data_IF_918069441974
#
_entry.id   IF_918069441974
#
_cell.length_a   1.000
_cell.length_b   1.000
_cell.length_c   1.000
_cell.angle_alpha   90.00
_cell.angle_beta   90.00
_cell.angle_gamma   90.00
#
_symmetry.space_group_name_H-M   'P 1'
#
loop_
_entity.id
_entity.type
_entity.pdbx_description
1 polymer ?
#
# COMPACT_ATOMS: atom_id res chain seq x y z
N UNK A 1 10.71 63.52 7.39
CA UNK A 1 10.32 62.10 7.20
C UNK A 1 11.57 60.86 6.72
N UNK A 2 12.10 60.38 7.96
CA UNK A 2 12.73 59.35 7.50
C UNK A 2 11.68 57.91 7.54
N UNK A 3 11.97 56.90 5.98
CA UNK A 3 11.54 55.94 6.10
C UNK A 3 12.57 55.01 6.83
N UNK A 4 12.09 53.99 7.05
CA UNK A 4 12.70 53.05 7.67
C UNK A 4 11.98 51.43 6.91
N UNK A 5 13.30 51.14 6.42
CA UNK A 5 13.38 50.08 5.46
C UNK A 5 13.89 48.88 6.09
N UNK A 6 12.54 48.14 6.62
CA UNK A 6 12.98 46.66 7.19
C UNK A 6 13.43 45.60 6.34
N UNK A 7 14.45 45.31 6.02
CA UNK A 7 14.33 43.95 5.37
C UNK A 7 14.38 42.75 5.85
N UNK A 8 13.03 42.00 6.06
CA UNK A 8 12.87 40.87 6.31
C UNK A 8 14.30 39.57 5.78
N UNK A 9 15.01 38.96 6.58
CA UNK A 9 16.09 37.93 6.03
C UNK A 9 15.05 36.34 5.57
N UNK A 10 15.41 36.21 4.07
CA UNK A 10 14.47 35.11 3.65
C UNK A 10 15.33 34.22 4.15
N UNK A 11 14.56 33.18 5.76
CA UNK A 11 15.35 32.00 5.51
C UNK A 11 14.90 30.84 4.70
N UNK A 12 16.13 30.69 3.84
CA UNK A 12 15.30 29.30 3.16
C UNK A 12 16.30 27.95 3.77
N UNK A 13 14.68 27.65 4.28
CA UNK A 13 14.27 26.04 4.69
C UNK A 13 15.00 25.12 3.71
N UNK A 14 16.38 24.74 3.77
CA UNK A 14 16.97 23.85 3.00
C UNK A 14 16.07 22.35 3.90
N UNK A 15 15.30 21.63 3.49
CA UNK A 15 14.74 20.26 3.50
C UNK A 15 16.13 19.56 3.16
N UNK A 16 17.08 19.24 3.59
CA UNK A 16 18.37 18.14 3.46
C UNK A 16 17.45 16.78 3.94
N UNK A 17 17.43 15.81 2.40
CA UNK A 17 17.41 14.60 2.99
C UNK A 17 18.54 14.15 3.66
N UNK A 18 18.48 13.64 5.02
CA UNK A 18 19.61 13.01 5.84
C UNK A 18 20.34 11.74 5.00
N UNK A 19 21.81 12.07 4.81
CA UNK A 19 22.41 10.96 3.64
C UNK A 19 22.73 9.79 5.28
N UNK A 20 21.85 9.67 6.45
CA UNK A 20 21.98 8.92 7.49
C UNK A 20 20.91 7.60 7.31
N UNK A 21 19.86 8.19 6.59
CA UNK A 21 18.84 7.17 6.07
C UNK A 21 19.04 6.45 5.07
N UNK A 22 20.60 6.14 4.35
CA UNK A 22 20.35 5.18 3.49
C UNK A 22 19.83 3.39 3.57
N UNK A 23 19.24 2.82 3.73
CA UNK A 23 19.04 1.39 4.17
C UNK A 23 20.67 0.65 3.83
N UNK A 24 20.88 0.55 2.97
CA UNK A 24 22.78 0.04 2.62
C UNK A 24 23.81 0.27 3.71
N UNK A 25 23.99 1.52 4.32
CA UNK A 25 24.67 2.37 5.07
C UNK A 25 24.02 1.60 6.50
N UNK A 26 23.16 1.59 6.68
CA UNK A 26 22.22 1.00 8.76
C UNK A 26 22.42 -0.32 8.13
N UNK A 27 22.20 -1.30 6.84
CA UNK A 27 22.79 -2.18 7.27
C UNK A 27 24.23 -3.02 7.83
N UNK A 28 25.02 -2.06 7.21
CA UNK A 28 26.42 -2.12 6.96
C UNK A 28 26.72 -1.88 8.43
N UNK A 29 26.36 -0.97 8.65
CA UNK A 29 26.49 -0.52 10.24
C UNK A 29 26.45 -1.35 11.40
N UNK A 30 25.49 -2.36 11.18
CA UNK A 30 24.40 -3.39 12.05
C UNK A 30 25.78 -4.23 11.67
N UNK A 31 26.25 -4.76 10.25
CA UNK A 31 27.27 -5.90 10.54
C UNK A 31 28.60 -5.24 11.71
N UNK A 32 29.03 -4.14 11.24
CA UNK A 32 30.41 -3.84 11.78
C UNK A 32 30.40 -3.89 12.93
N UNK A 33 28.90 -3.34 13.83
CA UNK A 33 28.63 -3.37 15.89
C UNK A 33 28.48 -4.74 15.97
N UNK A 34 28.23 -5.97 15.39
CA UNK A 34 28.01 -6.81 15.91
C UNK A 34 29.63 -7.59 15.46
N UNK A 35 30.36 -7.32 14.37
CA UNK A 35 32.10 -7.46 14.58
C UNK A 35 32.88 -7.49 16.12
N UNK A 36 32.41 -6.18 16.24
CA UNK A 36 33.23 -5.35 17.39
C UNK A 36 32.22 -5.68 18.63
N UNK A 37 31.74 -7.14 18.27
CA UNK A 37 30.96 -7.40 19.74
C UNK A 37 30.09 -6.25 20.74
N UNK A 38 29.76 -5.12 19.76
CA UNK A 38 28.41 -4.36 20.30
C UNK A 38 26.70 -4.88 19.87
N UNK A 39 26.78 -6.15 20.24
CA UNK A 39 24.98 -6.32 20.06
C UNK A 39 24.12 -5.76 20.23
N UNK A 40 24.01 -4.89 21.06
CA UNK A 40 23.06 -4.30 21.23
C UNK A 40 22.76 -3.18 20.45
N UNK A 41 23.88 -2.34 20.21
CA UNK A 41 24.14 -1.62 18.86
C UNK A 41 24.16 -2.18 17.82
N UNK A 42 24.48 -3.16 17.36
CA UNK A 42 24.11 -4.27 16.18
C UNK A 42 22.70 -4.32 16.19
N UNK A 43 21.89 -4.69 17.06
CA UNK A 43 20.56 -5.18 16.98
C UNK A 43 19.74 -3.42 16.82
N UNK A 44 20.17 -2.58 17.55
CA UNK A 44 19.59 -1.08 16.79
C UNK A 44 19.54 -0.48 15.16
N UNK A 45 20.87 -0.57 14.74
CA UNK A 45 20.90 -0.52 13.63
C UNK A 45 20.12 -0.96 12.66
N UNK A 46 20.22 -2.91 12.70
CA UNK A 46 19.56 -3.91 12.30
C UNK A 46 17.89 -3.12 12.09
N UNK A 47 17.46 -3.07 13.33
CA UNK A 47 15.79 -2.68 13.16
C UNK A 47 15.83 -1.51 12.25
N UNK A 48 16.65 -0.32 11.94
CA UNK A 48 16.46 0.87 11.19
C UNK A 48 16.63 0.10 9.89
N UNK A 49 17.74 -0.30 9.42
CA UNK A 49 17.66 -1.40 7.96
C UNK A 49 16.32 -1.55 7.68
N UNK A 50 16.09 -2.68 8.52
CA UNK A 50 14.45 -3.13 8.58
C UNK A 50 13.79 -2.40 8.20
N UNK A 51 13.51 -1.09 9.13
CA UNK A 51 12.76 -0.27 8.58
C UNK A 51 12.41 0.54 7.26
N UNK A 52 14.02 1.07 6.98
CA UNK A 52 14.11 1.74 5.66
C UNK A 52 13.84 1.15 4.53
N UNK A 53 14.24 -0.35 4.72
CA UNK A 53 13.86 -1.39 3.46
C UNK A 53 12.04 -1.36 3.30
N UNK A 54 11.89 -1.27 4.49
CA UNK A 54 10.59 -1.36 4.73
C UNK A 54 9.28 -0.75 4.00
N UNK A 55 9.63 0.72 4.02
CA UNK A 55 9.52 1.94 3.48
C UNK A 55 9.30 1.93 2.51
N UNK A 56 11.04 1.79 1.46
CA UNK A 56 11.47 1.52 0.38
C UNK A 56 10.35 0.35 -0.37
N UNK A 57 10.22 -0.64 -0.12
CA UNK A 57 9.31 -1.51 -0.51
C UNK A 57 7.60 -0.66 -0.52
N UNK A 58 7.02 -0.34 0.13
CA UNK A 58 6.33 0.37 0.35
C UNK A 58 5.98 1.43 -0.66
N UNK A 59 6.51 2.61 -0.76
CA UNK A 59 7.06 3.79 -1.96
C UNK A 59 7.17 2.60 -3.09
N UNK A 60 7.56 1.40 -3.44
CA UNK A 60 7.72 0.96 -4.78
C UNK A 60 6.37 0.41 -5.10
N UNK A 61 5.81 -0.14 -4.35
CA UNK A 61 4.07 -0.48 -3.52
C UNK A 61 3.40 0.60 -4.82
N UNK A 62 3.37 1.15 -3.74
CA UNK A 62 2.82 2.80 -4.02
C UNK A 62 2.16 3.16 -5.61
N UNK A 63 3.12 2.96 -6.08
CA UNK A 63 3.49 3.29 -7.54
C UNK A 63 2.50 2.46 -8.66
N UNK A 64 2.47 1.76 -8.22
CA UNK A 64 1.45 0.71 -8.67
C UNK A 64 -0.10 0.94 -8.51
N UNK A 65 -0.32 2.17 -8.27
CA UNK A 65 -1.88 3.07 -7.40
C UNK A 65 -1.67 3.93 -8.35
N UNK A 66 -1.97 3.33 -9.63
CA UNK A 66 -1.41 4.91 -10.94
C UNK A 66 -3.01 6.18 -10.44
N UNK A 67 -2.05 7.11 -11.06
CA UNK A 67 -2.77 8.55 -10.75
C UNK A 67 -4.33 8.67 -11.86
N UNK A 68 -4.31 7.82 -12.55
CA UNK A 68 -5.25 7.64 -13.40
C UNK A 68 -5.91 6.31 -14.07
N UNK A 69 -7.34 5.82 -13.47
CA UNK A 69 -7.50 4.56 -14.11
C UNK A 69 -8.95 4.37 -14.73
N UNK A 70 -9.34 4.48 -16.08
CA UNK A 70 -10.58 4.40 -16.90
C UNK A 70 -11.10 5.56 -16.80
N UNK A 71 -10.22 6.59 -16.96
CA UNK A 71 -10.79 8.38 -16.76
C UNK A 71 -11.08 8.63 -15.22
N UNK A 72 -11.15 7.17 -13.78
CA UNK A 72 -11.09 8.05 -12.15
C UNK A 72 -9.54 8.11 -12.31
N UNK A 73 -9.89 9.46 -11.43
CA UNK A 73 -8.57 10.20 -11.22
C UNK A 73 -8.07 9.65 -9.93
N UNK A 74 -6.90 9.13 -9.67
CA UNK A 74 -6.43 8.82 -7.70
C UNK A 74 -6.63 9.99 -6.92
N UNK A 75 -7.09 9.66 -5.67
CA UNK A 75 -6.76 10.97 -4.73
C UNK A 75 -5.28 10.37 -3.89
N UNK A 76 -4.77 11.29 -3.24
CA UNK A 76 -3.61 10.74 -2.25
C UNK A 76 -3.24 9.31 -1.69
N UNK A 77 -2.19 8.67 -2.17
CA UNK A 77 -2.08 7.71 -1.01
C UNK A 77 -1.64 7.22 -0.17
N UNK A 78 -2.44 6.52 0.63
CA UNK A 78 -2.80 6.66 1.89
C UNK A 78 -1.55 5.49 2.46
N UNK A 79 -0.86 5.33 3.18
CA UNK A 79 -0.03 3.94 3.75
C UNK A 79 0.25 4.02 5.25
N UNK A 80 -0.16 2.54 5.67
CA UNK A 80 -0.12 2.84 6.97
C UNK A 80 0.48 1.16 7.57
N UNK A 81 1.14 1.17 8.38
CA UNK A 81 2.00 0.06 9.03
C UNK A 81 1.36 -0.25 10.78
N UNK A 82 0.47 -0.94 10.59
CA UNK A 82 0.12 -1.29 12.17
C UNK A 82 0.36 -3.07 12.32
N UNK A 83 0.74 -3.15 13.11
CA UNK A 83 1.09 -4.97 13.81
C UNK A 83 1.34 -6.00 13.23
N UNK A 84 2.53 -5.36 11.87
CA UNK A 84 3.17 -6.21 10.99
C UNK A 84 1.94 -6.27 9.78
N UNK A 85 1.21 -5.51 9.46
CA UNK A 85 0.52 -5.54 8.59
C UNK A 85 0.99 -4.05 8.07
N UNK A 86 1.06 -3.99 6.20
CA UNK A 86 1.18 -2.98 5.72
C UNK A 86 -0.49 -2.98 4.82
N UNK A 87 -1.00 -1.79 4.75
CA UNK A 87 -2.06 -1.32 4.27
C UNK A 87 -1.99 0.01 3.29
N UNK A 88 -2.32 -0.19 1.76
CA UNK A 88 -2.18 0.55 1.03
C UNK A 88 -3.46 1.06 0.91
N UNK A 89 -3.27 2.15 0.63
CA UNK A 89 -5.14 2.77 -0.25
C UNK A 89 -5.29 3.92 -1.08
N UNK A 90 -5.82 4.05 -1.57
CA UNK A 90 -6.40 5.10 -2.99
C UNK A 90 -7.64 4.93 -3.05
N UNK A 91 -8.23 6.55 -3.36
CA UNK A 91 -9.64 6.48 -3.47
C UNK A 91 -9.51 6.92 -4.90
N UNK A 92 -10.22 6.53 -6.06
CA UNK A 92 -10.40 6.62 -6.93
C UNK A 92 -11.79 7.22 -7.44
N UNK A 93 -11.80 8.70 -7.84
CA UNK A 93 -13.02 9.27 -8.48
C UNK A 93 -13.06 9.70 -9.66
N UNK A 94 -14.80 9.99 -10.42
CA UNK A 94 -15.25 9.82 -11.50
C UNK A 94 -16.21 10.79 -11.36
N UNK A 95 -16.73 11.97 -11.77
CA UNK A 95 -17.78 12.23 -11.50
C UNK A 95 -18.40 12.22 -10.31
N UNK A 96 -19.70 11.98 -9.99
CA UNK A 96 -20.26 11.20 -8.36
C UNK A 96 -20.02 9.95 -8.43
N UNK A 97 -19.35 9.15 -8.85
CA UNK A 97 -18.58 8.10 -8.66
C UNK A 97 -17.28 7.79 -7.66
N UNK A 98 -17.24 6.63 -6.97
CA UNK A 98 -15.74 6.67 -6.09
C UNK A 98 -15.63 4.90 -6.03
N UNK A 99 -14.23 4.58 -6.38
CA UNK A 99 -13.90 3.71 -6.45
C UNK A 99 -12.78 3.03 -5.09
N UNK A 100 -12.82 2.82 -3.91
CA UNK A 100 -11.38 2.82 -2.91
C UNK A 100 -10.92 1.20 -3.30
N UNK A 101 -9.53 1.51 -3.53
CA UNK A 101 -8.87 0.30 -3.74
C UNK A 101 -7.50 0.69 -2.90
N UNK A 102 -7.83 -0.65 -1.91
CA UNK A 102 -6.85 -1.13 -0.85
C UNK A 102 -6.13 -2.33 -1.00
N UNK A 103 -4.94 -2.36 -0.76
CA UNK A 103 -4.27 -3.52 -0.66
C UNK A 103 -3.66 -3.46 0.64
N UNK A 104 -3.92 -4.94 1.15
CA UNK A 104 -3.24 -5.42 2.44
C UNK A 104 -2.66 -6.33 2.60
N UNK A 105 -1.01 -6.35 2.86
CA UNK A 105 -0.30 -7.24 2.88
C UNK A 105 0.47 -7.70 4.63
N UNK A 106 1.01 -8.11 4.48
CA UNK A 106 2.51 -8.37 5.49
C UNK A 106 3.23 -9.24 5.56
N UNK A 107 4.65 -9.30 6.23
CA UNK A 107 5.67 -10.44 6.23
C UNK A 107 5.17 -11.13 6.90
N UNK A 108 4.31 -11.31 7.71
CA UNK A 108 3.69 -12.80 8.44
C UNK A 108 2.96 -13.35 7.86
N UNK A 109 3.05 -14.09 7.08
CA UNK A 109 2.37 -15.59 6.15
C UNK A 109 1.85 -16.26 6.59
N UNK A 110 1.31 -16.21 8.27
CA UNK A 110 0.71 -16.65 9.25
C UNK A 110 -0.86 -16.02 9.00
N UNK A 111 -1.00 -14.78 9.28
CA UNK A 111 -1.89 -14.23 9.63
C UNK A 111 -3.00 -13.77 8.58
N UNK A 112 -2.17 -13.67 7.28
CA UNK A 112 -2.74 -13.21 5.99
C UNK A 112 -3.63 -14.50 5.75
N UNK A 113 -3.46 -16.20 6.03
CA UNK A 113 -4.09 -16.83 5.51
C UNK A 113 -4.55 -17.48 6.53
N UNK A 114 -4.67 -16.83 7.68
CA UNK A 114 -6.05 -16.95 8.55
C UNK A 114 -7.09 -15.92 8.26
N UNK A 115 -6.43 -15.05 8.01
CA UNK A 115 -7.86 -13.68 7.42
C UNK A 115 -7.99 -14.21 6.06
N UNK A 116 -7.40 -14.91 5.01
CA UNK A 116 -7.98 -14.94 3.95
C UNK A 116 -8.92 -16.75 4.44
N UNK A 117 -8.30 -17.53 5.29
CA UNK A 117 -9.76 -18.60 5.14
C UNK A 117 -11.30 -17.99 6.09
N UNK A 118 -10.78 -16.97 6.65
CA UNK A 118 -11.84 -16.25 7.64
C UNK A 118 -12.48 -15.69 6.44
N UNK A 119 -12.52 -15.00 5.45
CA UNK A 119 -12.77 -14.38 4.22
C UNK A 119 -13.37 -15.45 3.40
N UNK A 120 -12.80 -16.61 2.91
CA UNK A 120 -13.12 -17.75 2.34
C UNK A 120 -14.50 -18.85 3.36
N UNK A 121 -14.33 -18.44 4.66
CA UNK A 121 -15.62 -18.92 5.72
C UNK A 121 -16.70 -18.11 5.29
N UNK A 122 -16.84 -16.69 5.39
CA UNK A 122 -17.40 -15.31 5.91
C UNK A 122 -18.50 -15.42 4.44
N UNK A 123 -18.08 -15.73 3.28
CA UNK A 123 -18.42 -15.16 1.78
C UNK A 123 -19.33 -16.14 1.05
N UNK A 124 -19.91 -16.59 2.34
CA UNK A 124 -21.13 -17.96 1.69
C UNK A 124 -22.42 -17.56 1.91
N UNK A 125 -22.64 -16.21 1.78
CA UNK A 125 -23.86 -15.44 1.69
C UNK A 125 -24.39 -15.43 0.19
N UNK A 126 -25.94 -14.94 0.24
CA UNK A 126 -26.55 -14.85 -0.50
C UNK A 126 -26.03 -13.58 -1.62
N UNK A 127 -25.82 -13.61 -2.42
CA UNK A 127 -25.03 -11.71 -3.11
C UNK A 127 -23.73 -12.12 -3.77
N UNK A 128 -22.87 -13.29 -3.45
CA UNK A 128 -21.72 -13.59 -3.43
C UNK A 128 -21.69 -14.18 -5.13
N UNK A 129 -20.32 -13.40 -5.93
CA UNK A 129 -20.02 -14.14 -6.74
C UNK A 129 -18.95 -14.31 -7.28
N UNK A 130 -18.37 -15.36 -8.04
CA UNK A 130 -16.73 -15.40 -8.48
C UNK A 130 -16.44 -15.18 -9.85
N UNK A 131 -15.52 -14.20 -9.63
CA UNK A 131 -14.67 -13.88 -10.95
C UNK A 131 -13.36 -14.08 -11.15
N UNK A 132 -12.50 -13.60 -12.34
CA UNK A 132 -11.32 -14.03 -12.14
C UNK A 132 -10.67 -12.46 -12.99
N UNK A 133 -9.47 -12.19 -12.15
CA UNK A 133 -9.12 -10.99 -12.68
C UNK A 133 -7.53 -11.19 -12.53
N UNK A 134 -6.70 -10.68 -14.03
CA UNK A 134 -5.54 -11.55 -14.28
C UNK A 134 -5.05 -12.40 -14.05
N UNK A 135 -5.84 -13.59 -13.81
CA UNK A 135 -5.94 -14.98 -13.68
C UNK A 135 -5.99 -15.91 -11.77
N UNK A 136 -6.49 -14.56 -11.28
CA UNK A 136 -6.65 -14.63 -9.59
C UNK A 136 -7.82 -14.48 -9.70
N UNK A 137 -8.07 -15.35 -8.66
CA UNK A 137 -9.60 -15.52 -7.77
C UNK A 137 -10.23 -14.20 -7.10
N UNK A 138 -10.61 -13.67 -7.68
CA UNK A 138 -11.86 -12.53 -7.00
C UNK A 138 -13.22 -13.02 -6.70
N UNK A 139 -13.60 -12.28 -5.30
CA UNK A 139 -14.87 -12.55 -4.44
C UNK A 139 -15.77 -11.36 -5.01
N UNK A 140 -16.85 -10.89 -5.48
CA UNK A 140 -18.14 -9.73 -5.51
C UNK A 140 -18.73 -10.15 -4.19
N UNK A 141 -19.17 -9.56 -3.40
CA UNK A 141 -20.28 -9.12 -2.49
C UNK A 141 -21.15 -7.56 -2.73
N UNK A 142 -22.35 -7.92 -3.23
CA UNK A 142 -23.37 -6.61 -2.99
C UNK A 142 -24.42 -7.13 -1.95
N UNK A 143 -23.69 -5.84 -0.75
CA UNK A 143 -24.72 -5.33 0.35
C UNK A 143 -25.35 -4.35 0.35
N UNK A 144 -26.82 -4.74 -0.33
CA UNK A 144 -27.07 -2.85 -0.33
C UNK A 144 -27.04 -2.55 -1.01
N UNK A 145 -26.24 -2.43 -1.97
CA UNK A 145 -26.05 -1.66 -3.22
C UNK A 145 -24.18 -1.41 -2.76
N UNK A 146 -23.72 -1.89 -1.74
CA UNK A 146 -22.57 -1.96 -1.55
C UNK A 146 -22.28 -2.56 -1.79
N UNK A 147 -21.06 -2.55 -2.55
CA UNK A 147 -19.77 -3.69 -3.57
C UNK A 147 -18.94 -3.88 -3.34
N UNK A 148 -18.57 -4.30 -2.91
CA UNK A 148 -16.79 -5.49 -2.50
C UNK A 148 -16.16 -6.39 -3.11
N UNK A 149 -15.58 -6.30 -3.58
CA UNK A 149 -14.26 -7.17 -4.47
C UNK A 149 -13.54 -7.24 -3.71
N UNK A 150 -12.83 -8.37 -3.64
CA UNK A 150 -11.65 -9.00 -2.96
C UNK A 150 -11.00 -10.35 -4.01
N UNK A 151 -9.86 -9.81 -4.29
CA UNK A 151 -9.17 -10.55 -4.96
C UNK A 151 -7.65 -10.84 -4.38
N UNK A 152 -7.56 -12.01 -4.18
CA UNK A 152 -6.29 -12.79 -3.32
C UNK A 152 -5.15 -13.16 -4.68
N UNK A 153 -3.83 -12.44 -3.86
CA UNK A 153 -2.91 -12.19 -4.72
C UNK A 153 -2.09 -13.23 -4.56
N UNK A 154 -1.13 -13.93 -5.37
CA UNK A 154 -0.58 -15.06 -5.61
C UNK A 154 0.58 -14.89 -4.08
N UNK A 155 1.17 -13.52 -4.28
CA UNK A 155 1.87 -13.04 -2.65
C UNK A 155 1.32 -13.72 -1.38
N UNK A 156 0.20 -13.49 -1.10
CA UNK A 156 -0.48 -13.70 -0.45
C UNK A 156 -1.11 -12.35 0.15
N UNK A 157 -0.58 -11.08 -0.41
CA UNK A 157 -1.69 -10.69 -0.02
C UNK A 157 -3.07 -9.90 -0.46
N UNK A 158 -3.83 -9.57 -0.12
CA UNK A 158 -5.39 -9.08 -1.21
C UNK A 158 -5.52 -8.04 -1.35
N UNK A 159 -6.16 -7.33 -2.71
CA UNK A 159 -6.43 -6.53 -3.16
C UNK A 159 -7.80 -6.53 -3.36
N UNK A 160 -8.42 -5.41 -2.38
CA UNK A 160 -10.15 -4.86 -2.31
C UNK A 160 -10.24 -3.79 -2.79
N UNK A 161 -11.54 -3.92 -3.63
CA UNK A 161 -12.38 -2.81 -4.40
C UNK A 161 -13.72 -2.75 -3.30
N UNK A 162 -13.77 -1.29 -3.51
CA UNK A 162 -14.81 -1.22 -2.99
C UNK A 162 -15.76 0.14 -3.45
N UNK A 163 -17.03 -0.22 -3.83
CA UNK A 163 -17.86 1.45 -4.56
C UNK A 163 -19.28 0.88 -3.64
N UNK A 164 -20.17 2.35 -3.33
CA UNK A 164 -21.35 2.31 -3.18
C UNK A 164 -22.03 3.11 -4.70
N UNK A 165 -21.42 3.74 -5.66
CA UNK A 165 -21.64 4.48 -6.46
C UNK A 165 -21.56 3.83 -7.69
N UNK A 166 -21.12 2.86 -8.48
CA UNK A 166 -20.69 2.28 -9.49
C UNK A 166 -21.19 0.65 -9.60
N UNK A 167 -21.65 0.34 -10.76
CA UNK A 167 -22.33 -1.11 -10.93
C UNK A 167 -21.23 -1.84 -11.13
N UNK A 168 -21.51 -3.47 -10.72
CA UNK A 168 -20.66 -4.37 -10.58
C UNK A 168 -19.93 -4.67 -11.74
N UNK A 169 -20.60 -4.57 -12.65
CA UNK A 169 -19.74 -4.67 -14.38
C UNK A 169 -18.50 -3.16 -14.30
N UNK A 170 -18.98 -2.55 -13.79
CA UNK A 170 -17.63 -1.20 -13.59
C UNK A 170 -16.94 -2.02 -12.98
N UNK A 171 -17.13 -2.11 -11.84
CA UNK A 171 -15.94 -2.59 -10.76
C UNK A 171 -15.22 -3.45 -11.44
N UNK A 172 -15.44 -4.61 -12.40
CA UNK A 172 -14.76 -5.63 -12.60
C UNK A 172 -14.00 -4.90 -13.88
N UNK A 173 -14.13 -4.06 -14.73
CA UNK A 173 -13.56 -3.64 -15.87
C UNK A 173 -12.64 -2.69 -15.42
N UNK A 174 -12.97 -2.24 -14.10
CA UNK A 174 -11.85 -1.17 -13.02
C UNK A 174 -10.64 -1.97 -12.73
N UNK A 175 -10.90 -3.02 -12.05
CA UNK A 175 -10.42 -4.47 -11.22
C UNK A 175 -9.76 -5.10 -12.87
N UNK A 176 -9.98 -4.81 -13.59
CA UNK A 176 -9.16 -5.40 -14.84
C UNK A 176 -8.50 -4.09 -15.44
N UNK A 177 -8.56 -3.46 -15.53
CA UNK A 177 -7.51 -2.36 -15.88
C UNK A 177 -6.38 -1.45 -14.87
N UNK A 178 -6.63 -1.99 -13.68
CA UNK A 178 -5.55 -1.80 -12.64
C UNK A 178 -4.47 -2.73 -12.66
N UNK A 179 -3.59 -2.23 -12.89
CA UNK A 179 -2.03 -2.79 -12.99
C UNK A 179 -2.14 -4.56 -11.86
N UNK A 180 -2.98 -5.02 -11.33
CA UNK A 180 -3.02 -6.15 -9.93
C UNK A 180 -1.55 -7.55 -10.46
N UNK A 181 -1.92 -7.53 -12.04
CA UNK A 181 -0.76 -8.44 -12.13
C UNK A 181 0.81 -8.02 -11.69
N UNK A 182 1.58 -7.05 -12.03
CA UNK A 182 2.57 -6.63 -12.21
C UNK A 182 2.38 -5.85 -10.39
N UNK A 183 1.75 -5.50 -9.70
CA UNK A 183 1.42 -5.25 -8.62
C UNK A 183 2.06 -6.57 -7.71
N UNK A 184 1.23 -7.60 -7.85
CA UNK A 184 1.27 -8.93 -7.37
C UNK A 184 3.07 -9.67 -7.61
N UNK A 185 3.00 -9.56 -9.03
CA UNK A 185 4.87 -10.32 -9.28
C UNK A 185 5.67 -9.19 -8.74
N UNK A 186 5.77 -8.00 -7.72
CA UNK A 186 6.49 -6.74 -7.03
C UNK A 186 6.11 -7.25 -6.03
N UNK A 187 5.13 -7.95 -5.70
CA UNK A 187 5.02 -8.31 -4.12
C UNK A 187 5.66 -9.53 -3.58
N UNK A 188 6.19 -10.61 -4.87
CA UNK A 188 6.99 -11.60 -4.48
C UNK A 188 8.55 -11.26 -4.83
N UNK A 189 9.25 -10.40 -4.96
CA UNK A 189 10.03 -10.27 -5.12
C UNK A 189 11.42 -9.71 -3.67
#
# INVERSE_FOLDING_TARGET
KMAVIVTLPLFLISTGANADDDPAKLCKQAATLFEEGDLEGALEEAKWCVTQLEQLKQSQTAKFFEDSIMGYTGGEVSQQTAMGFTMIERLYTKSNKEIRVALTGGNSGGALSAFSALAQFGLQGSGTSKVRIHRRSAVITDENGQLSMMITLKSGAMLGLESDAVKKEELIEFAKAFPVKDLDNSLMQ
#
